data_IF_782285093348
#
_entry.id   IF_782285093348
#
_cell.length_a   1.000
_cell.length_b   1.000
_cell.length_c   1.000
_cell.angle_alpha   90.00
_cell.angle_beta   90.00
_cell.angle_gamma   90.00
#
_symmetry.space_group_name_H-M   'P 1'
#
loop_
_entity.id
_entity.type
_entity.pdbx_description
1 polymer ?
#
# COMPACT_ATOMS: atom_id res chain seq x y z
N UNK A 1 5.10 -29.66 -20.48
CA UNK A 1 5.60 -29.47 -18.55
C UNK A 1 4.09 -29.99 -18.09
N UNK A 2 4.11 -30.86 -17.46
CA UNK A 2 3.09 -31.05 -16.45
C UNK A 2 2.75 -30.77 -14.78
N UNK A 3 4.17 -30.76 -14.18
CA UNK A 3 3.32 -30.73 -12.55
C UNK A 3 3.75 -29.01 -12.20
N UNK A 4 3.73 -28.09 -12.74
CA UNK A 4 3.24 -26.64 -12.21
C UNK A 4 1.58 -26.36 -12.97
N UNK A 5 1.01 -27.28 -14.00
CA UNK A 5 -0.45 -27.40 -14.20
C UNK A 5 -0.98 -27.86 -12.85
N UNK A 6 -0.36 -29.30 -12.69
CA UNK A 6 -1.51 -30.35 -11.69
C UNK A 6 -1.03 -29.15 -10.12
N UNK A 7 -0.31 -28.73 -9.57
CA UNK A 7 -0.05 -27.65 -8.77
C UNK A 7 -1.37 -26.60 -8.79
N UNK A 8 -1.20 -25.93 -9.67
CA UNK A 8 -2.49 -24.84 -9.54
C UNK A 8 -3.42 -25.52 -9.76
N UNK A 9 -3.60 -26.34 -10.32
CA UNK A 9 -4.90 -27.17 -9.94
C UNK A 9 -5.73 -27.72 -8.91
N UNK A 10 -4.71 -27.93 -7.86
CA UNK A 10 -4.60 -28.14 -6.63
C UNK A 10 -4.62 -26.91 -5.39
N UNK A 11 -4.71 -25.71 -6.43
CA UNK A 11 -4.66 -24.54 -5.62
C UNK A 11 -3.37 -23.79 -5.39
N UNK A 12 -2.59 -24.17 -5.91
CA UNK A 12 -0.77 -23.85 -5.22
C UNK A 12 -0.99 -22.69 -6.82
N UNK A 13 -1.20 -20.58 -6.11
CA UNK A 13 -1.22 -19.67 -6.94
C UNK A 13 0.02 -19.48 -7.22
N UNK A 14 1.19 -20.06 -6.49
CA UNK A 14 2.34 -19.52 -6.73
C UNK A 14 3.02 -18.20 -6.97
N UNK A 15 4.22 -17.54 -7.19
CA UNK A 15 5.26 -16.37 -7.42
C UNK A 15 5.38 -16.05 -5.61
N UNK A 16 6.02 -14.56 -5.72
CA UNK A 16 6.35 -14.17 -4.27
C UNK A 16 4.77 -13.70 -3.31
N UNK A 17 5.19 -14.03 -2.34
CA UNK A 17 3.59 -13.85 -1.40
C UNK A 17 3.32 -11.95 -1.16
N UNK A 18 2.00 -11.72 -0.96
CA UNK A 18 1.86 -9.96 -0.69
C UNK A 18 2.28 -10.21 0.63
N UNK A 19 3.47 -8.80 0.64
CA UNK A 19 3.74 -8.50 2.19
C UNK A 19 2.44 -7.69 3.11
N UNK A 20 1.78 -7.14 2.69
CA UNK A 20 0.58 -7.00 3.25
C UNK A 20 -0.89 -7.69 2.76
N UNK A 21 -2.12 -8.25 3.53
CA UNK A 21 -2.88 -8.82 4.35
C UNK A 21 -3.67 -7.94 3.57
N UNK A 22 -5.13 -8.95 3.29
CA UNK A 22 -6.54 -7.87 2.98
C UNK A 22 -6.70 -7.10 3.79
N UNK A 23 -6.72 -7.15 5.49
CA UNK A 23 -7.17 -6.64 6.32
C UNK A 23 -6.47 -5.07 6.54
N UNK A 24 -5.01 -5.38 6.48
CA UNK A 24 -3.92 -4.62 6.42
C UNK A 24 -4.55 -3.39 5.31
N UNK A 25 -4.65 -3.69 4.20
CA UNK A 25 -4.89 -2.57 2.74
C UNK A 25 -6.37 -1.59 2.91
N UNK A 26 -7.43 -2.91 3.74
CA UNK A 26 -8.16 -2.14 4.05
C UNK A 26 -7.98 -0.91 5.41
N UNK A 27 -7.52 -1.07 6.70
CA UNK A 27 -6.83 -0.21 7.63
C UNK A 27 -5.82 1.36 6.70
N UNK A 28 -5.40 0.80 6.18
CA UNK A 28 -4.66 1.51 5.23
C UNK A 28 -5.33 2.40 4.34
N UNK A 29 -6.56 1.84 3.83
CA UNK A 29 -7.68 2.55 2.87
C UNK A 29 -8.45 3.35 4.01
N UNK A 30 -8.52 3.49 5.40
CA UNK A 30 -9.15 3.86 6.22
C UNK A 30 -8.09 5.03 6.74
N UNK A 31 -7.26 4.87 7.19
CA UNK A 31 -6.42 5.42 7.50
C UNK A 31 -6.51 7.19 6.44
N UNK A 32 -6.25 6.79 5.20
CA UNK A 32 -6.02 7.36 3.78
C UNK A 32 -7.38 8.02 3.64
N UNK A 33 -8.60 7.53 4.22
CA UNK A 33 -9.77 8.15 3.85
C UNK A 33 -9.90 9.16 5.23
N UNK A 34 -9.12 9.01 6.40
CA UNK A 34 -9.21 10.17 7.37
C UNK A 34 -8.29 11.46 7.03
N UNK A 35 -7.50 11.24 5.85
CA UNK A 35 -6.50 12.16 5.52
C UNK A 35 -5.17 12.39 6.03
N UNK A 36 -4.91 11.09 6.32
CA UNK A 36 -3.69 10.83 6.40
C UNK A 36 -2.28 11.07 5.63
N UNK A 37 -1.90 11.71 5.47
CA UNK A 37 -0.80 11.33 4.74
C UNK A 37 -0.07 10.23 4.33
N UNK A 38 0.02 10.11 2.88
CA UNK A 38 0.49 9.08 2.17
C UNK A 38 2.09 8.86 2.84
N UNK A 39 2.71 9.48 3.15
CA UNK A 39 4.29 9.03 3.04
C UNK A 39 4.29 8.34 4.82
N UNK A 40 3.12 8.88 5.62
CA UNK A 40 3.23 8.48 6.87
C UNK A 40 2.59 7.09 7.00
N UNK A 41 1.51 7.22 6.27
CA UNK A 41 0.65 5.79 6.12
C UNK A 41 1.86 4.54 5.43
N UNK A 42 2.83 4.95 4.24
CA UNK A 42 3.90 4.16 3.93
C UNK A 42 5.31 3.71 5.05
N UNK A 43 5.27 4.65 5.64
CA UNK A 43 6.40 4.66 6.90
C UNK A 43 5.49 3.09 8.15
N UNK A 44 4.07 3.31 8.37
CA UNK A 44 4.15 2.77 9.30
C UNK A 44 3.96 1.12 8.73
N UNK A 45 3.28 0.89 7.22
CA UNK A 45 3.02 -0.54 7.10
C UNK A 45 4.57 -0.88 6.38
N UNK A 46 5.58 -0.01 6.13
CA UNK A 46 6.73 -0.53 5.73
C UNK A 46 6.65 -0.53 4.15
N UNK A 47 6.17 0.23 3.26
CA UNK A 47 5.68 -0.11 2.02
C UNK A 47 6.23 1.29 1.36
N UNK A 48 6.88 0.58 -0.11
CA UNK A 48 6.93 1.93 -1.30
C UNK A 48 5.67 3.17 -1.11
N UNK A 49 5.81 4.19 -1.48
CA UNK A 49 5.20 5.15 -1.92
C UNK A 49 3.86 4.95 -2.92
N UNK A 50 4.93 4.42 -4.08
CA UNK A 50 4.14 3.63 -5.29
C UNK A 50 3.11 2.86 -5.35
N UNK A 51 4.12 1.76 -4.17
CA UNK A 51 2.67 0.68 -3.67
C UNK A 51 1.44 0.79 -3.40
N UNK A 52 1.73 2.38 -2.69
CA UNK A 52 0.40 2.88 -1.54
C UNK A 52 -0.67 3.38 -2.79
N UNK A 53 -0.23 4.03 -3.76
CA UNK A 53 -0.33 4.66 -5.09
C UNK A 53 -0.96 3.66 -6.05
N UNK A 54 -0.45 2.55 -5.95
CA UNK A 54 -1.34 1.19 -7.11
C UNK A 54 -2.41 1.02 -6.52
N UNK A 55 -2.78 0.69 -4.90
CA UNK A 55 -4.04 0.26 -4.47
C UNK A 55 -4.54 0.87 -4.28
N UNK A 56 -4.24 2.43 -3.74
CA UNK A 56 -5.47 3.64 -3.26
C UNK A 56 -4.62 4.69 -4.13
N UNK A 57 -5.25 4.79 -4.90
CA UNK A 57 -4.94 6.09 -6.52
C UNK A 57 -5.66 7.35 -5.65
N UNK A 58 -4.56 8.48 -5.91
CA UNK A 58 -5.36 9.49 -5.98
C UNK A 58 -6.51 9.90 -6.27
N UNK A 59 -7.21 10.00 -6.00
CA UNK A 59 -8.54 11.02 -6.79
C UNK A 59 -7.98 12.23 -6.83
N UNK A 60 -8.19 13.22 -7.70
CA UNK A 60 -8.11 14.45 -7.48
C UNK A 60 -9.04 15.32 -6.93
N UNK A 61 -8.81 15.34 -5.98
CA UNK A 61 -8.72 16.67 -4.70
C UNK A 61 -7.67 17.36 -4.44
N UNK A 62 -7.73 18.84 -5.10
CA UNK A 62 -7.06 19.63 -4.64
C UNK A 62 -6.59 20.00 -3.18
N UNK A 63 -5.42 20.50 -3.45
CA UNK A 63 -5.31 21.50 -2.18
C UNK A 63 -4.27 20.79 -0.72
N UNK A 64 -2.69 20.86 -1.17
CA UNK A 64 -2.07 21.45 -0.69
C UNK A 64 -1.43 21.45 1.40
N UNK A 65 -0.36 21.04 1.51
CA UNK A 65 0.47 21.69 2.20
C UNK A 65 0.49 20.73 3.44
N UNK A 66 1.83 19.50 3.48
CA UNK A 66 2.50 19.48 4.40
C UNK A 66 4.10 19.39 4.49
N UNK A 67 4.06 20.30 4.70
CA UNK A 67 5.71 20.63 4.88
C UNK A 67 6.35 21.36 6.23
N UNK A 68 4.90 20.67 7.20
CA UNK A 68 5.13 21.08 8.28
C UNK A 68 6.42 20.31 9.10
N UNK A 69 6.56 18.97 8.48
CA UNK A 69 7.46 18.11 9.17
C UNK A 69 8.86 18.90 8.86
N UNK A 70 9.34 19.40 8.14
CA UNK A 70 10.62 19.90 7.52
C UNK A 70 11.33 21.06 8.75
N UNK A 71 10.31 21.60 9.74
CA UNK A 71 10.85 22.67 9.97
C UNK A 71 11.42 22.85 11.51
N UNK A 72 11.81 21.28 12.05
CA UNK A 72 12.49 21.17 13.36
C UNK A 72 14.09 21.08 13.00
N UNK A 73 14.27 20.45 11.95
CA UNK A 73 15.97 20.58 11.36
C UNK A 73 16.63 22.01 11.05
N UNK A 74 16.70 23.30 11.53
CA UNK A 74 17.20 24.26 12.04
C UNK A 74 17.68 24.74 13.62
#
# INVERSE_FOLDING_TARGET
>A
MAGLAAARNKGRIGGRPPKLTKAEWEQAGRLLAQGIPRKQVALIYDVALSTLYKKHPAKRTHIENDDRINQIDR
#
